data_IF_622030980511
#
_entry.id   IF_622030980511
#
_cell.length_a   1.000
_cell.length_b   1.000
_cell.length_c   1.000
_cell.angle_alpha   90.00
_cell.angle_beta   90.00
_cell.angle_gamma   90.00
#
_symmetry.space_group_name_H-M   'P 1'
#
loop_
_entity.id
_entity.type
_entity.pdbx_description
1 polymer ?
#
# COMPACT_ATOMS: atom_id res chain seq x y z
N UNK A 1 -9.60 -15.75 9.78
CA UNK A 1 -9.74 -14.23 9.20
C UNK A 1 -10.95 -14.24 9.78
N UNK A 2 -10.11 -12.77 10.72
CA UNK A 2 -11.79 -12.08 11.53
C UNK A 2 -11.78 -10.91 10.46
N UNK A 3 -13.32 -10.92 10.88
CA UNK A 3 -13.79 -9.57 9.91
C UNK A 3 -13.65 -8.48 10.57
N UNK A 4 -13.14 -7.25 9.92
CA UNK A 4 -13.09 -5.99 10.63
C UNK A 4 -14.14 -5.69 10.75
N UNK A 5 -14.99 -5.23 11.77
CA UNK A 5 -16.38 -4.59 11.63
C UNK A 5 -16.13 -3.04 11.41
N UNK A 6 -16.47 -2.73 10.08
CA UNK A 6 -16.68 -1.37 9.96
C UNK A 6 -17.46 -0.36 10.29
N UNK A 7 -17.30 0.23 11.36
CA UNK A 7 -18.34 0.89 11.84
C UNK A 7 -17.73 2.40 11.26
N UNK A 8 -19.05 3.07 10.86
CA UNK A 8 -18.36 4.53 10.14
C UNK A 8 -18.54 5.89 10.92
N UNK A 9 -18.66 5.83 12.06
CA UNK A 9 -18.94 6.34 12.60
C UNK A 9 -17.55 7.62 13.26
N UNK A 10 -16.46 6.70 13.31
CA UNK A 10 -15.12 7.59 13.55
C UNK A 10 -14.26 7.75 12.37
N UNK A 11 -13.66 8.33 12.19
CA UNK A 11 -12.40 8.94 10.85
C UNK A 11 -11.27 8.03 11.63
N UNK A 12 -11.00 6.72 11.02
CA UNK A 12 -10.30 5.91 11.33
C UNK A 12 -8.66 6.43 11.11
N UNK A 13 -7.83 6.92 12.19
CA UNK A 13 -6.49 7.50 11.45
C UNK A 13 -5.52 6.43 11.19
N UNK A 14 -5.52 4.99 11.90
CA UNK A 14 -4.37 4.16 11.19
C UNK A 14 -5.40 2.73 11.43
N UNK A 15 -5.21 1.97 10.54
CA UNK A 15 -5.79 0.64 10.60
C UNK A 15 -4.59 -0.64 10.21
N UNK A 16 -4.31 -1.72 11.37
CA UNK A 16 -3.34 -1.99 10.88
C UNK A 16 -4.08 -3.65 10.55
N UNK A 17 -3.36 -3.97 9.53
CA UNK A 17 -3.52 -5.42 9.27
C UNK A 17 -2.27 -6.21 9.26
N UNK A 18 -2.62 -7.48 10.47
CA UNK A 18 -1.75 -8.63 10.83
C UNK A 18 -1.48 -9.53 9.24
N UNK A 19 -0.34 -9.76 9.03
CA UNK A 19 -0.06 -10.78 8.21
C UNK A 19 0.62 -11.69 7.88
N UNK A 20 1.15 -12.23 6.77
CA UNK A 20 1.73 -13.27 6.02
C UNK A 20 2.79 -12.43 5.65
N UNK A 21 4.21 -13.06 5.21
CA UNK A 21 5.27 -12.73 3.99
C UNK A 21 4.36 -12.46 2.71
N UNK A 22 3.53 -13.77 2.59
CA UNK A 22 2.64 -13.61 1.21
C UNK A 22 1.63 -13.08 0.96
N UNK A 23 1.00 -12.28 2.43
CA UNK A 23 0.01 -11.22 2.59
C UNK A 23 0.67 -9.88 1.70
N UNK A 24 2.34 -9.66 2.28
CA UNK A 24 2.95 -8.52 1.87
C UNK A 24 3.25 -8.74 0.47
N UNK A 25 3.81 -9.45 0.17
CA UNK A 25 4.56 -9.78 -1.42
C UNK A 25 2.85 -9.17 -2.32
N UNK A 26 1.69 -10.35 -1.65
CA UNK A 26 0.38 -9.58 -2.85
C UNK A 26 0.27 -8.64 -2.87
N UNK A 27 0.67 -7.87 -1.69
CA UNK A 27 0.18 -6.13 -2.02
C UNK A 27 1.41 -5.46 -2.10
N UNK A 28 2.75 -5.88 -2.28
CA UNK A 28 3.54 -5.31 -3.21
C UNK A 28 3.81 -5.45 -4.32
N UNK A 29 2.98 -6.23 -5.01
CA UNK A 29 2.89 -6.79 -6.52
C UNK A 29 1.99 -5.83 -6.59
N UNK A 30 0.62 -5.99 -5.89
CA UNK A 30 -0.72 -4.81 -6.54
C UNK A 30 -0.07 -3.36 -6.61
N UNK A 31 0.74 -2.62 -6.10
CA UNK A 31 1.17 -1.44 -6.12
C UNK A 31 2.40 -1.20 -7.21
N UNK A 32 2.83 -2.23 -7.50
CA UNK A 32 4.21 -2.10 -8.68
C UNK A 32 5.16 -1.65 -7.87
N UNK A 33 5.28 -2.10 -7.15
CA UNK A 33 6.67 -2.00 -6.22
C UNK A 33 7.64 -3.22 -6.76
N UNK A 34 9.12 -2.54 -7.13
CA UNK A 34 9.61 -3.25 -8.17
C UNK A 34 10.49 -4.34 -7.00
N UNK A 35 11.01 -4.28 -6.11
CA UNK A 35 11.69 -5.29 -5.13
C UNK A 35 10.74 -6.44 -5.16
N UNK A 36 9.26 -6.52 -5.59
CA UNK A 36 8.19 -7.76 -5.48
C UNK A 36 8.61 -8.25 -6.37
N UNK A 37 9.25 -7.84 -7.46
CA UNK A 37 9.63 -8.57 -9.25
C UNK A 37 11.54 -9.25 -8.67
N UNK A 38 12.19 -9.10 -7.94
CA UNK A 38 13.30 -9.61 -7.38
C UNK A 38 12.84 -11.15 -6.77
N UNK A 39 13.31 -11.97 -7.87
CA UNK A 39 12.96 -13.72 -7.62
C UNK A 39 13.55 -14.16 -5.95
N UNK A 40 14.82 -13.28 -5.95
CA UNK A 40 16.30 -13.89 -4.91
C UNK A 40 15.61 -12.94 -3.75
N UNK A 41 14.96 -12.04 -3.59
CA UNK A 41 14.21 -11.10 -2.56
C UNK A 41 12.70 -12.03 -1.97
N UNK A 42 13.11 -12.41 -0.60
CA UNK A 42 11.59 -12.12 0.52
C UNK A 42 11.69 -11.52 1.89
N UNK A 43 10.26 -11.05 2.10
CA UNK A 43 10.41 -10.25 3.72
C UNK A 43 11.17 -10.88 4.91
N UNK A 44 12.18 -10.09 5.38
CA UNK A 44 12.36 -10.33 6.69
C UNK A 44 11.41 -10.96 7.95
N UNK A 45 11.68 -11.68 8.69
CA UNK A 45 10.74 -11.68 10.27
C UNK A 45 10.22 -10.12 10.35
N UNK A 46 8.87 -9.92 10.88
CA UNK A 46 8.50 -8.48 11.18
C UNK A 46 8.39 -7.64 10.27
N UNK A 47 9.00 -7.63 8.95
CA UNK A 47 8.54 -6.91 8.20
C UNK A 47 7.16 -6.29 7.88
N UNK A 48 7.24 -4.93 7.84
CA UNK A 48 5.98 -4.26 8.05
C UNK A 48 5.71 -3.33 6.56
N UNK A 49 4.95 -3.13 5.76
CA UNK A 49 4.93 -1.54 5.29
C UNK A 49 3.72 -0.94 5.71
N UNK A 50 3.96 0.55 5.81
CA UNK A 50 3.17 1.27 5.67
C UNK A 50 3.33 1.97 4.92
N UNK A 51 1.33 2.39 4.68
CA UNK A 51 0.72 3.33 3.85
C UNK A 51 0.50 4.46 4.32
N UNK A 52 1.11 5.74 4.25
CA UNK A 52 0.75 7.36 4.70
C UNK A 52 0.04 7.94 3.71
N UNK A 53 -0.85 8.25 4.38
CA UNK A 53 -2.21 9.06 3.53
C UNK A 53 -1.79 10.57 3.78
N UNK A 54 -1.03 11.17 2.94
CA UNK A 54 -0.82 12.85 2.56
C UNK A 54 -1.39 13.70 2.61
N UNK A 55 -1.78 14.90 3.01
CA UNK A 55 -2.60 16.31 2.48
C UNK A 55 -1.28 17.22 2.12
N UNK A 56 -1.18 17.77 0.95
CA UNK A 56 -0.64 19.20 0.99
C UNK A 56 -1.46 20.32 1.10
N UNK A 57 -0.78 21.15 1.04
CA UNK A 57 -1.56 23.07 1.24
C UNK A 57 -2.41 23.33 0.81
N UNK A 58 -2.87 22.67 -1.01
CA UNK A 58 -3.79 22.66 -1.62
C UNK A 58 -5.19 21.86 -1.36
N UNK A 59 -4.55 20.78 -0.23
CA UNK A 59 -5.79 19.51 -0.24
C UNK A 59 -5.41 18.64 -1.33
N UNK A 60 -4.57 18.90 -1.70
CA UNK A 60 -4.32 17.28 -2.79
C UNK A 60 -3.50 16.21 -1.44
N UNK A 61 -4.18 14.88 -2.08
CA UNK A 61 -3.65 13.56 -1.69
C UNK A 61 -2.45 12.86 -1.91
N UNK A 62 -1.97 12.31 -1.36
CA UNK A 62 -0.94 11.47 -1.90
C UNK A 62 -0.75 10.47 -0.75
N UNK A 63 0.08 9.16 -1.42
CA UNK A 63 0.63 7.77 -0.46
C UNK A 63 1.93 8.27 -0.44
N UNK A 64 2.35 7.73 0.43
CA UNK A 64 4.10 7.64 1.19
C UNK A 64 3.65 5.76 0.96
N UNK A 65 4.81 5.24 0.63
CA UNK A 65 5.03 3.76 1.14
C UNK A 65 6.44 3.57 1.91
N UNK A 66 6.28 2.82 2.72
CA UNK A 66 7.49 2.56 3.65
C UNK A 66 7.85 1.18 3.63
N UNK A 67 8.79 0.39 3.73
CA UNK A 67 9.14 -1.24 4.03
C UNK A 67 9.91 -1.30 5.09
N UNK A 68 9.95 -1.65 5.88
CA UNK A 68 11.02 -1.47 7.05
C UNK A 68 11.18 -0.09 7.77
N UNK A 69 10.58 1.00 7.03
CA UNK A 69 10.73 2.19 7.97
C UNK A 69 11.29 3.14 6.62
N UNK A 70 12.33 2.25 5.71
CA UNK A 70 12.86 2.76 4.23
C UNK A 70 11.73 3.41 2.88
N UNK A 71 11.97 4.29 2.71
CA UNK A 71 10.93 4.69 2.04
C UNK A 71 11.05 3.89 0.36
N UNK A 72 10.13 3.53 -0.29
CA UNK A 72 9.65 2.69 -1.09
C UNK A 72 8.99 3.30 -2.16
N UNK A 73 9.71 3.43 -3.73
CA UNK A 73 9.00 3.74 -4.49
C UNK A 73 8.02 2.46 -5.18
N UNK A 74 6.51 3.22 -5.49
CA UNK A 74 5.62 2.60 -6.34
C UNK A 74 5.50 2.97 -7.99
N UNK A 75 4.98 2.28 -8.90
CA UNK A 75 5.11 2.62 -9.70
C UNK A 75 5.90 3.28 -10.25
N UNK A 76 5.48 4.36 -11.24
CA UNK A 76 6.90 5.70 -11.38
C UNK A 76 6.56 6.64 -10.77
N UNK A 77 6.36 6.46 -9.60
CA UNK A 77 6.73 7.59 -8.46
C UNK A 77 8.18 8.05 -7.94
N UNK A 78 8.96 8.69 -8.66
CA UNK A 78 10.39 8.93 -8.52
C UNK A 78 10.78 9.77 -7.06
N UNK A 79 9.51 10.06 -6.45
CA UNK A 79 10.40 10.81 -5.10
C UNK A 79 9.50 10.33 -4.09
N UNK A 80 8.76 9.10 -4.34
CA UNK A 80 8.15 8.49 -3.26
C UNK A 80 7.15 9.10 -2.89
N UNK A 81 6.07 9.59 -3.42
CA UNK A 81 5.03 10.76 -3.33
C UNK A 81 3.81 9.89 -5.01
N UNK A 82 3.03 8.90 -4.35
CA UNK A 82 2.25 8.57 -5.45
C UNK A 82 0.67 9.46 -5.39
N UNK A 83 0.46 10.40 -6.47
CA UNK A 83 -0.90 11.25 -6.24
C UNK A 83 -1.86 10.02 -5.29
N UNK A 84 -3.03 10.02 -4.93
CA UNK A 84 -3.89 9.19 -5.02
C UNK A 84 -5.00 8.67 -5.82
N UNK A 85 -5.14 9.28 -6.76
CA UNK A 85 -5.95 8.62 -8.02
C UNK A 85 -5.27 8.14 -8.75
N UNK A 86 -3.90 7.93 -9.41
CA UNK A 86 -2.80 7.14 -9.80
C UNK A 86 -2.59 5.98 -8.76
N UNK A 87 -2.41 6.23 -7.59
CA UNK A 87 -2.59 5.20 -6.79
C UNK A 87 -4.03 4.33 -6.89
N UNK A 88 -4.60 4.73 -6.44
CA UNK A 88 -6.12 3.87 -6.91
C UNK A 88 -6.26 3.04 -8.79
N UNK A 89 -5.67 4.07 -9.53
CA UNK A 89 -5.41 3.37 -10.53
C UNK A 89 -5.16 2.31 -10.65
N UNK A 90 -3.95 2.39 -10.38
CA UNK A 90 -2.95 1.22 -10.27
C UNK A 90 -3.02 -0.09 -9.20
N UNK A 91 -4.12 0.26 -8.10
CA UNK A 91 -4.55 -0.93 -7.54
C UNK A 91 -5.71 -1.29 -8.46
N UNK A 92 -6.50 -0.58 -8.79
CA UNK A 92 -7.66 -1.69 -8.82
C UNK A 92 -7.20 -2.45 -10.72
N UNK A 93 -6.17 -1.33 -11.57
CA UNK A 93 -5.70 -2.48 -12.61
C UNK A 93 -5.22 -4.04 -12.11
N UNK A 94 -4.74 -4.08 -10.74
CA UNK A 94 -4.32 -5.17 -10.58
C UNK A 94 -4.59 -6.34 -9.56
N UNK A 95 -6.37 -5.59 -9.29
CA UNK A 95 -7.28 -6.62 -8.59
C UNK A 95 -8.23 -7.17 -9.40
N UNK A 96 -8.32 -6.10 -10.59
CA UNK A 96 -9.27 -6.45 -11.44
C UNK A 96 -10.82 -6.34 -11.52
N UNK A 97 -11.58 -5.93 -12.30
CA UNK A 97 -12.97 -5.90 -11.90
C UNK A 97 -13.65 -7.24 -11.73
N UNK A 98 -13.35 -7.77 -10.49
CA UNK A 98 -14.30 -8.57 -9.53
C UNK A 98 -14.75 -7.89 -8.34
N UNK A 99 -15.50 -6.43 -8.77
CA UNK A 99 -16.46 -6.32 -7.90
C UNK A 99 -17.96 -6.29 -8.44
N UNK A 100 -18.41 -7.62 -8.27
CA UNK A 100 -19.68 -8.21 -8.88
C UNK A 100 -20.10 -8.86 -7.24
#
# INVERSE_FOLDING_TARGET
MEQAIWDHSESKKLVIYSGHDVSLLSVLRTMDAEIANDIDWWPEYSSALALELLEDENGKFFIRVRLNGKLLAIGDAIDGLCPLDRFRGMVLDHIGSHAD
#
